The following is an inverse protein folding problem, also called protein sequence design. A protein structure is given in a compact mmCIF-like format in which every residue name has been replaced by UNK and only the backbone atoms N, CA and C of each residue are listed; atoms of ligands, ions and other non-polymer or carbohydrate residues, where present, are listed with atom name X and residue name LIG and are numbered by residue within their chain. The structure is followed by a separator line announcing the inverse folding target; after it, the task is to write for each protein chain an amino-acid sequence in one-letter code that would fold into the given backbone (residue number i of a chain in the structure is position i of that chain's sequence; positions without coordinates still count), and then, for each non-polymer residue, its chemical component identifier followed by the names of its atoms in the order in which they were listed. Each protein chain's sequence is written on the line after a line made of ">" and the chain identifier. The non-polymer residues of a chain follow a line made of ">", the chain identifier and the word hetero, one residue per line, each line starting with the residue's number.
data_IF_702232823515
#
_entry.id   IF_702232823515
#
_cell.length_a   1.000
_cell.length_b   1.000
_cell.length_c   1.000
_cell.angle_alpha   90.00
_cell.angle_beta   90.00
_cell.angle_gamma   90.00
#
_symmetry.space_group_name_H-M   'P 1'
#
loop_
_entity.id
_entity.type
_entity.pdbx_description
1 polymer ?
#
# COMPACT_ATOMS: atom_id res chain seq x y z
N UNK A 1 15.62 16.24 11.44
CA UNK A 1 15.32 15.15 10.61
C UNK A 1 16.88 14.01 10.85
N UNK A 2 16.23 12.62 10.44
CA UNK A 2 17.80 11.77 10.50
C UNK A 2 18.84 12.08 8.99
N UNK A 3 19.76 11.71 9.51
CA UNK A 3 21.16 11.86 8.55
C UNK A 3 20.78 10.71 7.37
N UNK A 4 19.85 9.99 7.19
CA UNK A 4 19.95 9.13 5.98
C UNK A 4 18.59 9.53 5.07
N UNK A 5 17.66 10.30 5.73
CA UNK A 5 16.88 11.19 5.22
C UNK A 5 17.03 12.72 4.59
N UNK A 6 18.55 12.96 4.54
CA UNK A 6 18.92 13.98 4.39
C UNK A 6 18.79 14.96 3.00
N UNK A 7 19.09 13.56 2.24
CA UNK A 7 18.51 14.11 0.57
C UNK A 7 17.36 13.31 0.41
N UNK A 8 16.10 13.29 0.82
CA UNK A 8 14.69 12.77 0.66
C UNK A 8 14.32 13.86 -0.12
N UNK A 9 14.45 15.11 0.18
CA UNK A 9 14.05 16.45 -0.90
C UNK A 9 14.22 16.28 -1.96
N UNK A 10 14.85 15.37 -2.47
CA UNK A 10 15.84 15.49 -3.95
C UNK A 10 14.73 14.54 -4.91
N UNK A 11 14.13 13.29 -3.80
CA UNK A 11 13.26 12.57 -4.67
C UNK A 11 12.17 13.60 -5.34
N UNK A 12 11.48 12.20 -6.56
CA UNK A 12 10.60 13.19 -7.43
C UNK A 12 9.26 13.15 -6.74
N UNK A 13 8.26 14.36 -6.59
CA UNK A 13 7.24 14.48 -5.63
C UNK A 13 6.23 13.08 -6.12
N UNK A 14 5.90 12.79 -5.26
CA UNK A 14 4.55 11.58 -5.79
C UNK A 14 3.31 12.32 -6.29
N UNK A 15 3.08 13.75 -5.46
CA UNK A 15 1.72 14.74 -5.68
C UNK A 15 0.84 13.65 -5.55
N UNK A 16 0.25 12.83 -4.53
CA UNK A 16 -0.59 11.95 -4.08
C UNK A 16 -2.13 12.34 -3.71
N UNK A 17 -3.08 11.98 -4.01
CA UNK A 17 -4.61 12.47 -4.08
C UNK A 17 -4.51 13.34 -1.94
N UNK A 18 -3.86 13.61 -1.03
CA UNK A 18 -3.87 13.51 -0.27
C UNK A 18 -2.14 14.64 0.19
N UNK A 19 -1.62 14.50 -0.77
CA UNK A 19 -0.97 15.80 -1.08
C UNK A 19 -1.13 17.43 -1.37
N UNK A 20 -2.40 17.38 -1.17
CA UNK A 20 -3.06 18.35 -0.94
C UNK A 20 -2.69 20.37 -0.83
N UNK A 21 -3.08 20.97 -1.29
CA UNK A 21 -2.47 22.33 -1.19
C UNK A 21 -3.46 23.19 -0.16
N UNK A 22 -2.25 24.22 0.44
CA UNK A 22 -3.46 24.43 1.94
C UNK A 22 -4.96 25.16 1.52
N UNK A 23 -4.64 25.74 0.13
CA UNK A 23 -6.53 26.35 -0.96
C UNK A 23 -7.34 25.10 -1.33
N UNK A 24 -6.58 24.06 -1.44
CA UNK A 24 -7.52 23.29 -2.16
C UNK A 24 -8.35 22.22 -1.36
N UNK A 25 -9.89 22.14 -1.69
CA UNK A 25 -10.40 21.56 -1.01
C UNK A 25 -10.88 20.09 -1.04
N UNK A 26 -10.87 19.02 -0.04
CA UNK A 26 -11.08 17.52 -0.07
C UNK A 26 -11.69 17.54 1.31
N UNK A 27 -13.03 16.21 0.96
CA UNK A 27 -13.93 15.80 2.18
C UNK A 27 -12.76 15.05 3.18
N UNK A 28 -11.83 14.23 2.93
CA UNK A 28 -10.39 14.19 3.73
C UNK A 28 -9.19 14.64 3.67
N UNK A 29 -8.74 14.59 4.48
CA UNK A 29 -7.49 15.06 5.02
C UNK A 29 -6.08 14.35 6.00
N UNK A 30 -5.09 14.15 5.33
CA UNK A 30 -4.48 13.55 6.70
C UNK A 30 -3.59 15.11 7.92
N UNK A 31 -3.72 14.74 9.14
CA UNK A 31 -3.53 15.89 10.08
C UNK A 31 -2.84 15.22 11.54
N UNK A 32 -2.38 15.99 11.98
CA UNK A 32 -1.55 15.97 13.28
C UNK A 32 -2.20 16.21 14.08
N UNK A 33 -2.18 15.44 15.69
CA UNK A 33 -3.19 15.85 16.42
C UNK A 33 -2.14 16.68 17.30
N UNK A 34 -2.14 18.24 17.35
CA UNK A 34 -1.95 19.05 18.43
C UNK A 34 -1.94 18.98 19.78
N UNK A 35 -3.02 20.19 20.10
CA UNK A 35 -3.84 20.02 21.88
C UNK A 35 -5.01 20.10 21.63
N UNK A 36 -5.62 19.34 23.17
CA UNK A 36 -6.73 19.74 23.78
C UNK A 36 -7.62 20.87 22.80
N UNK A 37 -8.56 20.64 22.32
CA UNK A 37 -9.64 21.83 22.10
C UNK A 37 -10.16 22.27 23.19
N UNK A 38 -10.47 23.53 23.10
CA UNK A 38 -11.39 24.26 24.15
C UNK A 38 -12.55 23.84 24.69
N UNK A 39 -13.00 23.19 24.17
CA UNK A 39 -14.45 22.28 24.19
C UNK A 39 -13.45 20.99 24.45
N UNK A 40 -14.55 19.59 24.52
CA UNK A 40 -13.79 18.07 24.62
C UNK A 40 -13.61 17.74 23.32
N UNK A 41 -12.31 16.89 22.84
CA UNK A 41 -11.86 17.17 21.59
C UNK A 41 -10.57 17.26 21.23
N UNK A 42 -9.88 17.34 20.00
CA UNK A 42 -8.59 17.40 19.49
C UNK A 42 -8.47 18.69 18.78
N UNK A 43 -7.84 19.54 18.77
CA UNK A 43 -7.48 20.54 17.44
C UNK A 43 -6.10 19.78 16.74
N UNK A 44 -6.52 19.52 15.05
CA UNK A 44 -5.62 18.89 14.23
C UNK A 44 -5.11 19.89 13.40
N UNK A 45 -3.94 19.64 13.03
CA UNK A 45 -3.54 20.31 11.74
C UNK A 45 -3.71 19.53 11.07
N UNK A 46 -4.59 19.87 9.83
CA UNK A 46 -4.75 19.07 8.50
C UNK A 46 -4.05 20.00 7.29
N UNK A 47 -2.91 21.13 7.83
CA UNK A 47 -2.12 21.62 6.69
C UNK A 47 -3.53 23.05 6.08
N UNK A 48 -4.50 23.12 6.10
CA UNK A 48 -5.58 24.54 6.46
C UNK A 48 -4.76 25.38 6.73
N UNK A 49 -5.62 26.71 6.61
CA UNK A 49 -5.14 27.98 6.86
C UNK A 49 -5.55 27.86 8.48
N UNK A 50 -6.52 27.40 8.81
CA UNK A 50 -7.75 27.02 10.42
C UNK A 50 -7.04 25.86 10.84
N UNK A 51 -7.48 25.36 11.76
CA UNK A 51 -7.16 23.96 12.61
C UNK A 51 -8.42 23.39 12.75
N UNK A 52 -8.50 22.14 12.64
CA UNK A 52 -10.13 21.00 12.42
C UNK A 52 -9.85 20.85 14.28
N UNK A 53 -11.30 20.25 14.38
CA UNK A 53 -11.62 20.17 15.68
C UNK A 53 -12.43 18.88 15.69
N UNK A 54 -12.25 17.56 15.90
CA UNK A 54 -12.38 16.66 16.04
C UNK A 54 -13.07 16.46 17.34
N UNK A 55 -13.74 15.50 17.31
CA UNK A 55 -14.60 15.17 18.53
C UNK A 55 -14.11 13.82 19.49
N UNK A 56 -13.17 13.69 19.45
CA UNK A 56 -12.22 12.68 20.23
C UNK A 56 -11.31 12.98 20.85
N UNK A 57 -10.52 12.52 21.64
CA UNK A 57 -9.13 13.20 22.67
C UNK A 57 -7.71 12.36 22.02
N UNK A 58 -7.13 12.69 21.30
CA UNK A 58 -5.90 11.73 20.59
C UNK A 58 -4.85 12.71 21.39
N UNK A 59 -3.77 11.38 21.59
CA UNK A 59 -2.33 11.94 22.25
C UNK A 59 -2.02 12.92 20.95
N UNK A 60 -1.12 14.22 21.22
CA UNK A 60 -0.13 14.84 20.76
C UNK A 60 0.83 14.26 19.65
N UNK A 61 0.55 14.56 18.59
CA UNK A 61 1.83 13.81 18.02
C UNK A 61 1.31 12.77 17.13
N UNK A 62 -0.06 12.56 17.05
CA UNK A 62 -0.83 11.31 16.59
C UNK A 62 -1.22 11.61 15.21
N UNK A 63 -0.72 10.80 14.20
CA UNK A 63 -1.46 11.23 12.85
C UNK A 63 -2.76 10.45 12.48
N UNK A 64 -3.36 11.80 11.72
CA UNK A 64 -4.86 10.69 12.05
C UNK A 64 -5.73 11.81 10.30
N UNK A 65 -6.46 10.54 10.14
CA UNK A 65 -7.14 11.22 8.49
C UNK A 65 -8.34 11.15 9.62
N UNK A 66 -8.74 12.63 8.73
CA UNK A 66 -9.94 13.25 9.40
C UNK A 66 -10.94 13.87 7.84
N UNK A 67 -12.22 13.10 8.03
CA UNK A 67 -12.76 14.05 7.45
C UNK A 67 -13.77 14.81 7.72
N UNK A 68 -13.70 15.92 6.95
CA UNK A 68 -14.09 17.36 6.99
C UNK A 68 -15.64 17.90 7.17
N UNK A 69 -16.33 17.86 7.87
CA UNK A 69 -17.78 18.32 7.61
C UNK A 69 -18.57 19.30 6.64
N UNK A 70 -17.53 20.27 6.68
CA UNK A 70 -18.07 21.34 5.62
C UNK A 70 -16.28 22.48 4.53
N UNK A 71 -17.05 22.63 3.77
CA UNK A 71 -15.50 23.98 3.27
C UNK A 71 -15.99 25.16 4.30
N UNK A 72 -16.57 25.68 4.76
CA UNK A 72 -17.00 26.67 6.07
C UNK A 72 -16.31 26.41 7.54
N UNK A 73 -15.43 27.24 7.87
CA UNK A 73 -14.72 27.27 9.20
C UNK A 73 -16.41 27.60 10.15
N UNK A 74 -16.38 27.28 11.32
CA UNK A 74 -17.19 27.70 12.13
C UNK A 74 -16.47 28.64 13.65
N UNK A 75 -16.72 29.70 13.88
CA UNK A 75 -15.42 30.25 14.53
C UNK A 75 -14.46 30.03 14.49
N UNK A 76 -13.65 30.40 13.17
CA UNK A 76 -12.26 29.99 13.03
C UNK A 76 -11.60 28.46 12.90
N UNK A 77 -12.53 27.60 13.07
CA UNK A 77 -12.36 26.33 13.17
C UNK A 77 -12.61 25.36 12.28
N UNK A 78 -12.56 24.40 11.93
CA UNK A 78 -13.27 23.09 10.97
C UNK A 78 -13.34 22.42 11.67
N UNK A 79 -14.69 21.78 11.35
CA UNK A 79 -15.15 20.89 12.13
C UNK A 79 -14.72 19.10 11.22
N UNK A 80 -14.50 18.49 11.85
CA UNK A 80 -14.08 17.40 11.50
C UNK A 80 -14.70 15.70 12.12
N UNK A 81 -14.94 14.55 11.76
CA UNK A 81 -14.45 13.18 12.54
C UNK A 81 -13.11 12.15 12.08
N UNK A 82 -12.31 12.03 13.06
CA UNK A 82 -11.08 11.14 12.85
C UNK A 82 -12.04 9.55 12.22
N UNK A 83 -11.61 9.51 11.49
CA UNK A 83 -11.66 8.18 10.13
C UNK A 83 -10.53 7.05 10.05
N UNK A 84 -10.69 5.81 9.68
CA UNK A 84 -10.06 5.20 9.43
C UNK A 84 -9.30 5.68 7.82
N UNK A 85 -7.76 5.49 7.97
CA UNK A 85 -7.54 5.92 6.95
C UNK A 85 -7.56 5.33 5.11
N UNK A 86 -8.37 3.94 5.37
CA UNK A 86 -8.83 3.28 4.48
C UNK A 86 -9.92 3.76 3.31
N UNK A 87 -10.76 4.42 4.74
CA UNK A 87 -11.78 5.34 4.30
C UNK A 87 -12.46 6.32 2.99
N UNK A 88 -10.88 7.20 3.27
CA UNK A 88 -10.99 7.95 1.36
C UNK A 88 -11.05 6.93 0.23
N UNK A 89 -10.53 5.93 0.29
CA UNK A 89 -9.97 5.17 -0.70
C UNK A 89 -11.88 4.10 -0.90
N UNK A 90 -11.78 3.59 0.19
CA UNK A 90 -13.15 2.56 0.22
C UNK A 90 -14.74 3.37 -0.08
N UNK A 91 -14.69 4.54 0.41
CA UNK A 91 -16.18 5.28 0.42
C UNK A 91 -16.08 6.34 -0.49
N UNK A 92 -14.76 6.96 -1.04
CA UNK A 92 -14.92 8.32 -2.30
C UNK A 92 -13.64 7.60 -3.46
N UNK A 93 -13.20 6.63 -3.35
CA UNK A 93 -12.34 6.41 -4.54
C UNK A 93 -11.17 6.58 -4.30
N UNK A 94 -10.78 7.65 -3.85
CA UNK A 94 -9.11 8.05 -3.55
C UNK A 94 -7.81 7.17 -3.06
N UNK A 95 -7.56 7.81 -3.88
CA UNK A 95 -5.44 6.76 -3.18
C UNK A 95 -5.16 7.71 -2.56
N UNK A 96 -5.37 7.32 -0.99
CA UNK A 96 -4.67 7.10 0.17
C UNK A 96 -3.50 7.00 0.81
N UNK A 97 -2.52 6.89 -0.55
CA UNK A 97 -1.16 6.18 -0.15
C UNK A 97 -0.81 4.82 0.12
N UNK A 98 0.19 4.61 0.93
CA UNK A 98 0.45 2.94 1.28
C UNK A 98 0.90 3.28 2.73
N UNK A 99 0.88 2.46 3.70
CA UNK A 99 1.38 2.13 4.45
C UNK A 99 2.76 1.20 4.15
N UNK A 100 3.82 1.11 5.19
CA UNK A 100 4.92 0.81 4.68
C UNK A 100 4.86 -0.34 6.21
N UNK A 101 5.30 -1.64 6.13
CA UNK A 101 5.55 -2.46 7.19
C UNK A 101 7.03 -3.30 6.75
N UNK A 102 7.67 -3.64 8.22
CA UNK A 102 8.77 -4.24 8.08
C UNK A 102 8.75 -5.55 8.47
N UNK A 103 9.01 -6.42 7.43
CA UNK A 103 8.87 -8.25 7.66
C UNK A 103 10.16 -8.77 8.01
N UNK A 104 10.38 -9.71 8.81
CA UNK A 104 11.71 -10.02 9.62
C UNK A 104 12.19 -10.96 8.76
N UNK A 105 10.88 -11.86 7.83
CA UNK A 105 11.50 -12.49 6.96
C UNK A 105 10.51 -12.87 5.74
N UNK A 106 10.78 -14.13 5.05
CA UNK A 106 9.72 -13.98 3.79
C UNK A 106 8.29 -14.90 4.24
N UNK A 107 8.66 -15.59 5.23
CA UNK A 107 7.41 -16.17 5.91
C UNK A 107 6.60 -14.98 6.87
N UNK A 108 7.21 -14.08 7.60
CA UNK A 108 6.61 -13.01 8.20
C UNK A 108 5.99 -11.89 7.30
N UNK A 109 6.12 -12.13 5.97
CA UNK A 109 5.43 -11.38 4.79
C UNK A 109 3.87 -11.90 4.61
N UNK A 110 3.51 -13.35 5.02
CA UNK A 110 2.17 -13.91 5.32
C UNK A 110 1.83 -13.79 6.32
N UNK A 111 2.62 -14.34 7.39
CA UNK A 111 1.79 -14.84 8.78
C UNK A 111 1.65 -13.13 9.53
N UNK A 112 2.15 -12.06 9.05
CA UNK A 112 2.19 -10.79 9.90
C UNK A 112 1.23 -9.97 9.02
N UNK A 113 0.46 -10.66 8.10
CA UNK A 113 -0.70 -9.61 7.35
C UNK A 113 -1.57 -8.94 8.30
N UNK A 114 -1.57 -7.63 7.76
CA UNK A 114 -2.12 -6.51 8.73
C UNK A 114 -3.74 -6.52 7.70
N UNK A 115 -4.02 -7.71 7.15
CA UNK A 115 -5.63 -7.97 6.66
C UNK A 115 -6.66 -9.05 7.38
N UNK A 116 -7.46 -9.02 8.07
CA UNK A 116 -8.36 -10.51 8.74
C UNK A 116 -9.00 -10.89 6.97
N UNK A 117 -8.24 -12.70 7.50
CA UNK A 117 -8.21 -13.51 6.43
C UNK A 117 -6.97 -13.42 5.48
N UNK A 118 -6.05 -12.55 5.60
CA UNK A 118 -4.67 -12.63 4.91
C UNK A 118 -4.89 -12.24 3.84
N UNK A 119 -3.98 -12.61 2.64
CA UNK A 119 -3.91 -12.62 1.41
C UNK A 119 -4.46 -13.94 0.41
N UNK A 120 -5.50 -13.07 0.03
CA UNK A 120 -6.72 -14.42 -0.72
C UNK A 120 -5.87 -14.72 -2.09
N UNK A 121 -4.96 -13.43 -2.66
CA UNK A 121 -3.79 -14.31 -3.64
C UNK A 121 -2.86 -13.77 -3.59
N UNK A 122 -1.66 -14.66 -4.13
CA UNK A 122 -0.11 -14.32 -3.80
C UNK A 122 0.23 -14.59 -4.94
N UNK A 123 0.82 -13.60 -5.48
CA UNK A 123 1.66 -13.48 -6.85
C UNK A 123 3.46 -13.35 -6.49
N UNK A 124 4.15 -14.58 -7.15
CA UNK A 124 5.88 -14.38 -6.81
C UNK A 124 6.25 -13.72 -8.15
N UNK A 125 7.05 -13.25 -8.17
CA UNK A 125 7.51 -12.87 -9.32
C UNK A 125 9.17 -13.24 -9.74
N UNK A 126 9.45 -13.95 -10.68
CA UNK A 126 10.97 -15.02 -11.09
C UNK A 126 10.77 -15.03 -12.77
N UNK A 127 11.96 -15.05 -13.27
CA UNK A 127 12.46 -15.37 -15.07
C UNK A 127 11.68 -16.72 -15.28
N UNK A 128 11.71 -17.36 -14.27
CA UNK A 128 11.23 -18.49 -14.16
C UNK A 128 9.89 -19.53 -14.06
N UNK A 129 8.74 -17.56 -14.27
CA UNK A 129 7.90 -18.09 -14.11
C UNK A 129 7.07 -18.08 -15.46
N UNK A 130 5.20 -18.44 -15.18
CA UNK A 130 4.24 -18.47 -16.33
C UNK A 130 4.54 -16.71 -16.57
N UNK A 131 4.49 -17.10 -18.50
CA UNK A 131 4.02 -15.30 -18.42
C UNK A 131 2.60 -14.89 -17.85
N UNK A 132 2.49 -13.61 -17.63
CA UNK A 132 1.47 -12.70 -17.21
C UNK A 132 -0.17 -12.93 -17.79
N UNK A 133 0.11 -13.26 -18.87
CA UNK A 133 -1.04 -13.93 -19.64
C UNK A 133 -1.87 -15.03 -19.11
N UNK A 134 -0.93 -15.89 -18.40
CA UNK A 134 -1.78 -17.08 -17.76
C UNK A 134 -2.69 -17.18 -16.50
N UNK A 135 -1.97 -15.52 -15.60
CA UNK A 135 -3.33 -15.21 -15.00
C UNK A 135 -4.35 -14.49 -15.22
N UNK A 136 -4.46 -13.81 -16.17
CA UNK A 136 -5.11 -12.60 -16.42
C UNK A 136 -6.22 -13.17 -17.72
N UNK A 137 -5.81 -13.97 -18.60
CA UNK A 137 -6.82 -15.06 -19.55
C UNK A 137 -7.70 -15.99 -18.95
N UNK A 138 -8.89 -15.69 -19.29
CA UNK A 138 -10.21 -16.88 -18.95
C UNK A 138 -10.00 -17.91 -19.26
N UNK A 139 -9.28 -18.42 -20.12
CA UNK A 139 -8.98 -19.81 -20.68
C UNK A 139 -7.68 -20.36 -19.83
N UNK A 140 -7.15 -20.01 -19.26
CA UNK A 140 -5.76 -20.20 -18.34
C UNK A 140 -6.14 -20.69 -17.46
N UNK A 141 -5.29 -21.96 -17.34
CA UNK A 141 -5.75 -22.92 -16.20
C UNK A 141 -5.43 -22.54 -14.78
N UNK A 142 -4.53 -21.73 -14.87
CA UNK A 142 -3.83 -20.48 -14.00
C UNK A 142 -4.79 -18.74 -13.78
N UNK A 143 -5.79 -18.74 -13.98
CA UNK A 143 -6.81 -17.83 -14.31
C UNK A 143 -6.87 -16.93 -12.95
N UNK A 144 -6.62 -15.71 -12.78
CA UNK A 144 -6.84 -15.77 -11.42
C UNK A 144 -8.57 -14.71 -11.32
N UNK A 145 -9.74 -15.55 -10.78
CA UNK A 145 -10.79 -14.90 -10.64
C UNK A 145 -10.77 -13.83 -10.15
N UNK A 146 -11.61 -12.24 -10.57
CA UNK A 146 -11.12 -10.97 -10.55
C UNK A 146 -12.45 -10.88 -8.69
N UNK A 147 -12.21 -12.21 -7.96
CA UNK A 147 -13.10 -12.02 -6.84
C UNK A 147 -12.00 -12.01 -5.35
N UNK A 148 -11.16 -11.37 -5.57
CA UNK A 148 -10.14 -11.17 -4.48
C UNK A 148 -10.55 -9.92 -3.89
N UNK A 149 -9.78 -9.96 -2.36
CA UNK A 149 -9.62 -9.16 -1.66
C UNK A 149 -8.19 -8.23 -1.45
N UNK A 150 -7.73 -9.08 -1.04
CA UNK A 150 -5.79 -8.59 -0.60
C UNK A 150 -5.18 -9.32 -1.73
N UNK A 151 -4.77 -8.75 -2.57
CA UNK A 151 -3.66 -9.18 -3.73
C UNK A 151 -2.40 -8.98 -2.77
N UNK A 152 -1.39 -9.94 -2.67
CA UNK A 152 -0.08 -9.89 -2.43
C UNK A 152 0.81 -10.00 -3.59
N UNK A 153 1.57 -9.16 -4.17
CA UNK A 153 2.86 -9.14 -5.38
C UNK A 153 4.07 -9.15 -4.12
N UNK A 154 5.33 -9.92 -4.95
CA UNK A 154 6.34 -10.48 -4.06
C UNK A 154 7.18 -10.42 -5.02
N UNK A 155 8.46 -9.07 -5.04
CA UNK A 155 9.61 -8.81 -6.40
C UNK A 155 11.04 -9.65 -5.38
N UNK A 156 11.63 -10.36 -6.05
CA UNK A 156 12.90 -10.68 -5.37
C UNK A 156 14.20 -9.63 -5.87
N UNK A 157 15.24 -9.42 -4.83
CA UNK A 157 15.93 -9.15 -4.24
C UNK A 157 17.15 -9.49 -6.02
N UNK A 158 18.46 -9.35 -6.53
CA UNK A 158 19.31 -9.39 -7.42
C UNK A 158 19.37 -11.06 -7.50
N UNK A 159 19.67 -11.90 -6.26
CA UNK A 159 19.64 -13.06 -6.51
C UNK A 159 17.89 -13.97 -6.32
N UNK A 160 17.06 -13.20 -6.40
CA UNK A 160 15.77 -13.63 -6.34
C UNK A 160 14.96 -14.02 -4.92
N UNK A 161 13.65 -14.52 -5.12
CA UNK A 161 13.33 -15.01 -3.77
C UNK A 161 13.59 -16.21 -3.22
N UNK A 162 14.06 -16.80 -3.99
CA UNK A 162 15.10 -18.23 -3.31
C UNK A 162 16.00 -17.23 -2.21
N UNK A 163 16.83 -16.42 -2.50
CA UNK A 163 17.78 -15.75 -1.02
C UNK A 163 16.82 -15.77 0.60
N UNK A 164 15.62 -15.43 -0.54
CA UNK A 164 15.01 -14.55 1.39
C UNK A 164 14.61 -16.25 1.80
N UNK A 165 14.19 -17.33 0.99
CA UNK A 165 13.12 -18.69 1.42
C UNK A 165 14.47 -18.90 1.81
N UNK A 166 16.00 -19.52 1.62
CA UNK A 166 17.16 -19.53 2.36
C UNK A 166 17.41 -19.13 3.52
N UNK A 167 17.12 -18.11 3.65
CA UNK A 167 17.63 -17.20 4.58
C UNK A 167 16.26 -17.42 5.71
N UNK A 168 15.07 -17.97 5.46
CA UNK A 168 14.05 -17.92 5.95
C UNK A 168 13.83 -20.12 6.79
N UNK A 169 14.37 -19.56 8.34
CA UNK A 169 14.83 -21.14 9.31
C UNK A 169 13.05 -21.83 8.91
N UNK A 170 11.86 -20.70 9.39
CA UNK A 170 10.99 -21.43 9.79
C UNK A 170 10.24 -21.95 8.44
N UNK A 171 10.65 -21.63 7.33
CA UNK A 171 9.75 -22.08 5.90
C UNK A 171 10.78 -23.37 5.63
N UNK A 172 12.22 -23.42 5.72
CA UNK A 172 12.84 -24.47 5.78
C UNK A 172 12.78 -25.55 6.37
N UNK A 173 12.21 -25.26 8.11
CA UNK A 173 11.52 -26.22 8.76
C UNK A 173 10.13 -27.16 8.67
N UNK A 174 9.44 -26.00 8.16
CA UNK A 174 7.92 -25.99 7.68
C UNK A 174 8.03 -27.24 6.21
N UNK A 175 9.20 -27.22 5.42
CA UNK A 175 9.63 -28.14 4.50
C UNK A 175 9.20 -27.94 3.23
N UNK A 176 9.21 -26.36 3.20
CA UNK A 176 9.10 -25.43 1.97
C UNK A 176 10.60 -25.31 1.21
N UNK A 177 11.06 -26.04 -0.15
CA UNK A 177 11.84 -26.19 -1.02
C UNK A 177 12.25 -25.19 -2.13
N UNK A 178 10.70 -24.77 -2.67
CA UNK A 178 11.22 -24.01 -3.70
C UNK A 178 9.86 -22.83 -3.04
N UNK A 179 10.62 -21.33 -3.91
CA UNK A 179 10.02 -20.05 -3.80
C UNK A 179 8.49 -20.12 -4.26
N UNK A 180 8.35 -20.95 -5.39
CA UNK A 180 7.22 -20.57 -6.05
C UNK A 180 6.16 -21.66 -5.07
N UNK A 181 6.54 -22.51 -4.06
CA UNK A 181 5.42 -23.18 -3.56
C UNK A 181 5.26 -22.25 -2.64
N UNK A 182 5.30 -21.18 -2.52
CA UNK A 182 4.71 -20.21 -1.36
C UNK A 182 3.64 -19.40 -1.85
N UNK A 183 3.51 -19.22 -3.26
CA UNK A 183 2.31 -18.37 -4.15
C UNK A 183 1.07 -19.31 -4.45
N UNK A 184 0.38 -18.55 -5.17
CA UNK A 184 -0.67 -18.96 -5.99
C UNK A 184 -0.15 -19.16 -7.35
N UNK A 185 0.54 -18.26 -7.55
CA UNK A 185 0.96 -17.35 -8.25
C UNK A 185 2.39 -17.24 -8.68
N UNK A 186 3.22 -18.22 -10.15
CA UNK A 186 4.86 -17.21 -10.17
C UNK A 186 4.57 -17.47 -11.45
N UNK A 187 4.64 -16.10 -11.78
CA UNK A 187 4.98 -15.11 -13.17
C UNK A 187 6.31 -14.74 -13.32
N UNK A 188 6.33 -14.85 -14.63
CA UNK A 188 7.66 -14.03 -15.27
C UNK A 188 6.87 -12.81 -15.79
N UNK A 189 7.06 -11.52 -15.56
CA UNK A 189 7.00 -10.50 -15.93
C UNK A 189 7.55 -9.60 -17.54
N UNK A 190 8.80 -10.69 -17.95
CA UNK A 190 9.12 -10.29 -19.71
C UNK A 190 9.69 -11.19 -20.16
N UNK A 191 8.77 -11.84 -20.47
CA UNK A 191 9.06 -13.41 -21.44
C UNK A 191 10.04 -12.68 -22.31
N UNK A 192 11.35 -13.85 -22.44
CA UNK A 192 12.47 -13.14 -23.58
C UNK A 192 13.40 -11.91 -23.04
N UNK A 193 13.31 -11.20 -22.07
CA UNK A 193 14.12 -10.30 -21.56
C UNK A 193 15.54 -10.41 -21.99
N UNK A 194 15.63 -9.13 -22.39
CA UNK A 194 17.23 -9.28 -23.34
C UNK A 194 18.38 -8.85 -22.51
N UNK A 195 17.81 -8.22 -21.44
CA UNK A 195 18.80 -8.42 -20.19
C UNK A 195 19.22 -9.67 -19.39
N UNK A 196 19.87 -10.05 -18.87
CA UNK A 196 20.63 -11.23 -17.56
C UNK A 196 19.50 -10.98 -16.62
N UNK A 197 19.84 -9.76 -16.12
CA UNK A 197 18.89 -9.35 -14.99
C UNK A 197 17.69 -8.31 -15.39
N UNK A 198 16.73 -7.93 -14.66
CA UNK A 198 15.97 -7.03 -14.48
C UNK A 198 16.51 -6.33 -12.89
N UNK A 199 16.29 -5.30 -12.73
CA UNK A 199 16.60 -4.31 -10.88
C UNK A 199 15.08 -4.59 -10.77
N UNK A 200 15.12 -4.65 -9.22
CA UNK A 200 14.15 -5.01 -8.26
C UNK A 200 13.15 -3.59 -8.49
N UNK A 201 13.69 -2.51 -8.97
CA UNK A 201 13.19 -1.29 -9.41
C UNK A 201 12.45 -1.03 -10.61
N UNK A 202 13.02 -1.94 -11.72
CA UNK A 202 12.65 -1.70 -12.79
C UNK A 202 11.52 -2.96 -12.62
N UNK A 203 11.39 -4.43 -12.41
CA UNK A 203 10.75 -5.28 -12.16
C UNK A 203 8.93 -4.25 -11.23
N UNK A 204 9.20 -3.62 -10.09
CA UNK A 204 8.06 -3.48 -9.87
C UNK A 204 7.42 -2.75 -10.90
N UNK A 205 8.12 -1.56 -11.21
CA UNK A 205 7.29 -0.78 -12.69
C UNK A 205 6.54 -1.78 -13.19
N UNK A 206 7.42 -2.64 -14.44
CA UNK A 206 6.98 -2.98 -15.34
C UNK A 206 5.82 -4.45 -14.38
N UNK A 207 5.83 -4.93 -13.71
CA UNK A 207 5.13 -6.18 -12.82
C UNK A 207 3.88 -5.16 -12.43
N UNK A 208 3.54 -4.05 -12.13
CA UNK A 208 2.30 -3.60 -11.45
C UNK A 208 1.68 -2.57 -12.45
N UNK A 209 2.29 -2.69 -13.61
CA UNK A 209 2.07 -1.96 -14.99
C UNK A 209 1.53 -3.10 -16.09
N UNK A 210 1.90 -4.65 -15.85
CA UNK A 210 1.69 -5.92 -16.53
C UNK A 210 0.28 -6.44 -15.46
N UNK A 211 0.55 -6.17 -14.36
CA UNK A 211 -1.05 -6.42 -13.33
C UNK A 211 -2.36 -5.35 -13.31
N UNK A 212 -2.16 -4.59 -14.15
CA UNK A 212 -3.40 -3.36 -14.37
C UNK A 212 -4.73 -4.23 -14.31
N UNK A 213 -5.02 -4.98 -15.51
CA UNK A 213 -5.86 -5.22 -16.19
C UNK A 213 -6.43 -6.02 -15.36
N UNK A 214 -5.38 -7.15 -14.46
CA UNK A 214 -6.03 -8.22 -13.30
C UNK A 214 -6.80 -7.29 -12.16
N UNK A 215 -6.49 -6.09 -11.85
CA UNK A 215 -7.03 -5.31 -11.04
C UNK A 215 -8.19 -4.47 -11.56
N UNK A 216 -8.19 -3.99 -12.69
CA UNK A 216 -9.36 -2.88 -13.30
C UNK A 216 -10.98 -4.25 -13.37
N UNK A 217 -9.95 -5.22 -14.08
CA UNK A 217 -11.01 -6.22 -14.03
C UNK A 217 -12.05 -6.97 -12.82
N UNK A 218 -11.18 -6.64 -11.67
CA UNK A 218 -11.78 -6.90 -9.98
C UNK A 218 -12.46 -5.80 -9.63
N UNK A 219 -11.86 -4.15 -10.42
CA UNK A 219 -12.50 -3.55 -9.46
C UNK A 219 -14.96 -3.05 -10.54
N UNK A 220 -14.58 -4.02 -11.42
CA UNK A 220 -15.08 -4.08 -12.32
C UNK A 220 -16.33 -5.40 -12.23
N UNK A 221 -16.01 -6.30 -11.82
CA UNK A 221 -16.55 -7.54 -11.01
C UNK A 221 -17.83 -7.15 -10.49
#
# INVERSE_FOLDING_TARGET
>A
MHPDLRTAGALPSLDMPHHLRSDEWCDFREGVAINPARSKGTLVDCGLAQKVCIPVELEPNTRVTVQLESDAAQNGLFMGAAVSPETPRESAGYYWGYSVRQAASLGSVFTECAFDGGYDVSIGTSERGKPLSAITQNDSPDHVEPTWNHLLVVFGGVAGLEAALKADKELQAAGVTKAADLFDCWINLVPGQGSRTIRTEEAVWVGLTGLRELVETRNHA
#
